data_IF_905758589428
#
_entry.id   IF_905758589428
#
_cell.length_a   1.000
_cell.length_b   1.000
_cell.length_c   1.000
_cell.angle_alpha   90.00
_cell.angle_beta   90.00
_cell.angle_gamma   90.00
#
_symmetry.space_group_name_H-M   'P 1'
#
loop_
_entity.id
_entity.type
_entity.pdbx_description
1 polymer ?
#
# COMPACT_ATOMS: atom_id res chain seq x y z
N UNK A 1 13.36 3.76 9.92
CA UNK A 1 12.57 4.33 9.17
C UNK A 1 11.07 3.43 8.06
N UNK A 2 10.16 3.81 8.63
CA UNK A 2 8.30 2.78 8.35
C UNK A 2 8.41 2.68 7.06
N UNK A 3 8.66 1.24 6.30
CA UNK A 3 8.42 0.74 4.90
C UNK A 3 7.15 -0.06 5.06
N UNK A 4 7.14 -0.63 3.63
CA UNK A 4 5.66 -1.35 3.43
C UNK A 4 6.09 -2.55 2.69
N UNK A 5 5.15 -3.00 2.43
CA UNK A 5 5.11 -4.32 1.05
C UNK A 5 4.32 -4.66 0.47
N UNK A 6 3.54 -3.40 -0.04
CA UNK A 6 2.65 -3.42 -1.04
C UNK A 6 2.79 -3.79 -2.33
N UNK A 7 3.86 -3.31 -2.68
CA UNK A 7 4.73 -4.02 -4.09
C UNK A 7 4.24 -5.63 -3.98
N UNK A 8 5.19 -6.07 -3.08
CA UNK A 8 5.15 -7.87 -2.28
C UNK A 8 3.31 -7.89 -3.09
N UNK A 9 2.77 -7.81 -1.92
CA UNK A 9 1.03 -7.69 -2.19
C UNK A 9 0.83 -7.89 -2.90
N UNK A 10 0.98 -6.88 -4.15
CA UNK A 10 0.19 -6.41 -5.14
C UNK A 10 0.74 -7.67 -5.73
N UNK A 11 2.14 -8.04 -5.90
CA UNK A 11 2.45 -8.44 -7.01
C UNK A 11 2.33 -10.46 -6.65
N UNK A 12 2.24 -10.64 -5.61
CA UNK A 12 2.03 -12.32 -5.09
C UNK A 12 0.69 -12.64 -5.37
N UNK A 13 0.07 -11.74 -4.57
CA UNK A 13 -1.31 -12.21 -3.96
C UNK A 13 -2.41 -11.60 -5.55
N UNK A 14 -2.21 -10.28 -5.56
CA UNK A 14 -3.80 -9.96 -6.69
C UNK A 14 -2.99 -10.23 -8.12
N UNK A 15 -1.33 -10.09 -8.25
CA UNK A 15 -0.82 -10.07 -9.63
C UNK A 15 -1.49 -8.87 -10.62
N UNK A 16 -2.04 -7.86 -10.20
CA UNK A 16 -2.17 -6.69 -10.47
C UNK A 16 -1.40 -6.24 -11.27
N UNK A 17 -1.47 -5.05 -12.05
CA UNK A 17 -0.80 -3.88 -12.69
C UNK A 17 -1.04 -2.79 -11.34
N UNK A 18 -0.34 -1.90 -11.54
CA UNK A 18 -0.51 -0.87 -10.79
C UNK A 18 -1.35 -0.04 -10.83
N UNK A 19 -2.32 0.19 -11.94
CA UNK A 19 -3.35 0.85 -12.24
C UNK A 19 -4.95 -0.01 -11.42
N UNK A 20 -4.71 -1.05 -11.57
CA UNK A 20 -5.74 -1.94 -11.29
C UNK A 20 -5.54 -2.23 -10.21
N UNK A 21 -4.36 -2.01 -9.38
CA UNK A 21 -4.41 -1.66 -7.42
C UNK A 21 -4.86 -0.57 -6.84
N UNK A 22 -4.06 0.43 -7.44
CA UNK A 22 -4.63 1.34 -7.14
C UNK A 22 -6.06 1.96 -7.08
N UNK A 23 -6.59 1.49 -8.11
CA UNK A 23 -7.78 1.91 -8.43
C UNK A 23 -9.25 1.10 -7.58
N UNK A 24 -8.68 -0.31 -7.14
CA UNK A 24 -8.96 -1.53 -6.35
C UNK A 24 -9.23 -0.94 -4.83
N UNK A 25 -7.96 -0.59 -4.86
CA UNK A 25 -7.64 0.50 -3.32
C UNK A 25 -8.27 1.79 -3.32
N UNK A 26 -8.82 2.64 -4.12
CA UNK A 26 -9.34 4.05 -3.91
C UNK A 26 -8.65 4.72 -3.83
N UNK A 27 -6.65 4.76 -4.35
CA UNK A 27 -6.10 5.94 -4.28
C UNK A 27 -5.32 6.28 -5.07
N UNK A 28 -5.10 7.45 -5.59
CA UNK A 28 -4.55 8.32 -6.80
C UNK A 28 -3.22 7.64 -7.34
N UNK A 29 -3.18 7.33 -8.38
CA UNK A 29 -1.65 6.49 -9.03
C UNK A 29 -0.66 7.29 -8.40
N UNK A 30 -0.52 8.75 -8.34
CA UNK A 30 0.77 9.48 -7.32
C UNK A 30 0.62 9.10 -5.87
N UNK A 31 -0.45 9.25 -5.35
CA UNK A 31 -0.21 8.42 -3.89
C UNK A 31 0.50 7.46 -3.66
N UNK A 32 -0.18 6.26 -4.45
CA UNK A 32 0.39 5.35 -4.46
C UNK A 32 1.35 4.54 -4.65
N UNK A 33 2.08 5.41 -5.66
CA UNK A 33 3.18 4.88 -6.45
C UNK A 33 4.28 5.45 -5.76
N UNK A 34 3.84 6.49 -4.74
CA UNK A 34 4.94 7.42 -3.44
C UNK A 34 5.00 6.12 -2.63
N UNK A 35 3.84 5.51 -1.83
CA UNK A 35 3.93 4.87 -0.79
C UNK A 35 4.17 3.25 -1.46
N UNK A 36 4.37 2.89 -2.67
CA UNK A 36 4.52 1.39 -3.12
C UNK A 36 6.38 1.56 -2.97
N UNK A 37 6.96 2.75 -3.32
CA UNK A 37 8.49 2.86 -3.34
C UNK A 37 8.63 3.51 -1.81
N UNK A 38 8.18 3.55 -1.02
CA UNK A 38 8.81 3.93 0.19
C UNK A 38 9.11 5.49 0.23
N UNK A 39 8.41 6.19 -0.55
CA UNK A 39 8.77 7.54 -0.94
C UNK A 39 8.12 8.35 0.24
N UNK A 40 6.91 8.17 0.78
CA UNK A 40 6.28 8.56 1.58
C UNK A 40 5.18 7.62 2.35
N UNK A 41 4.60 7.47 3.44
CA UNK A 41 3.69 6.27 3.71
C UNK A 41 2.32 6.56 3.28
N UNK A 42 2.10 7.92 3.64
CA UNK A 42 0.72 8.29 3.19
C UNK A 42 0.32 8.90 4.75
N UNK A 43 -1.13 9.48 5.27
CA UNK A 43 -1.75 10.05 6.41
C UNK A 43 -2.10 9.03 6.75
N UNK A 44 -2.54 9.09 8.34
CA UNK A 44 -3.38 7.44 9.05
C UNK A 44 -4.85 7.59 8.24
N UNK A 45 -5.66 8.38 7.41
CA UNK A 45 -6.35 7.80 6.81
C UNK A 45 -6.16 7.42 5.53
N UNK A 46 -5.11 7.45 4.62
CA UNK A 46 -4.76 6.65 3.50
C UNK A 46 -4.46 5.01 4.22
N UNK A 47 -3.30 5.08 4.87
CA UNK A 47 -3.30 4.02 5.40
C UNK A 47 -4.34 2.98 6.17
N UNK A 48 -5.30 3.07 6.63
CA UNK A 48 -6.13 2.35 7.33
C UNK A 48 -7.46 2.36 6.02
N UNK A 49 -7.60 3.15 4.63
CA UNK A 49 -7.79 2.90 3.82
C UNK A 49 -7.72 1.68 2.88
N UNK A 50 -6.35 1.32 3.01
CA UNK A 50 -5.47 0.85 1.95
C UNK A 50 -5.77 -0.53 2.72
N UNK A 51 -5.11 -0.31 4.17
CA UNK A 51 -5.49 -1.75 5.33
C UNK A 51 -7.13 -2.07 5.41
N UNK A 52 -7.87 -1.39 5.19
CA UNK A 52 -9.34 -2.23 4.99
C UNK A 52 -9.60 -2.67 3.39
N UNK A 53 -8.96 -2.22 2.16
CA UNK A 53 -9.58 -2.65 1.18
C UNK A 53 -8.53 -3.69 0.78
N UNK A 54 -7.29 -3.81 1.50
CA UNK A 54 -7.07 -5.15 1.42
C UNK A 54 -7.09 -6.23 2.15
N UNK A 55 -8.21 -5.87 3.28
CA UNK A 55 -8.61 -6.88 4.14
C UNK A 55 -7.39 -7.42 5.32
N UNK A 56 -6.53 -6.32 6.16
CA UNK A 56 -5.58 -6.97 6.40
C UNK A 56 -5.29 -5.39 7.30
N UNK A 57 -4.80 -6.01 8.59
CA UNK A 57 -3.93 -5.50 9.57
C UNK A 57 -3.14 -4.31 8.85
N UNK A 58 -2.86 -2.75 9.37
CA UNK A 58 -1.88 -2.19 9.22
C UNK A 58 -0.48 -2.65 9.39
N UNK A 59 -0.46 -3.82 10.29
CA UNK A 59 0.93 -3.87 10.83
C UNK A 59 1.68 -5.49 9.38
N UNK A 60 0.86 -5.46 8.99
CA UNK A 60 0.71 -6.86 7.89
C UNK A 60 1.66 -5.95 6.57
N UNK A 61 1.24 -4.70 6.42
CA UNK A 61 1.35 -3.97 5.11
C UNK A 61 2.82 -3.21 5.64
N UNK A 62 2.73 -2.64 6.45
CA UNK A 62 3.59 -1.71 7.14
C UNK A 62 4.62 -2.10 8.25
N UNK A 63 5.76 -2.19 8.29
CA UNK A 63 6.34 -2.51 9.01
C UNK A 63 7.95 -1.37 9.64
N UNK A 64 7.98 -0.92 10.56
CA UNK A 64 9.08 -0.42 11.09
C UNK A 64 10.89 -1.33 10.64
N UNK A 65 11.63 -0.75 9.73
CA UNK A 65 12.76 -1.17 9.73
C UNK A 65 14.04 -0.60 10.34
N UNK A 66 14.88 -1.10 11.03
CA UNK A 66 15.87 -0.03 11.54
C UNK A 66 17.06 0.97 11.05
#
# INVERSE_FOLDING_TARGET
MVKNKLKEIRMKEYMMNQKEFYTMLGVSKSTYSQIENNKQQGNIETILRIAKALSRPVEEIWFLED
#
